data_IF_838746972591
#
_entry.id   IF_838746972591
#
_cell.length_a   1.000
_cell.length_b   1.000
_cell.length_c   1.000
_cell.angle_alpha   90.00
_cell.angle_beta   90.00
_cell.angle_gamma   90.00
#
_symmetry.space_group_name_H-M   'P 1'
#
loop_
_entity.id
_entity.type
_entity.pdbx_description
1 polymer ?
#
# COMPACT_ATOMS: atom_id res chain seq x y z
N UNK A 1 -40.93 30.56 22.61
CA UNK A 1 -40.70 30.78 23.94
C UNK A 1 -40.05 29.58 24.38
N UNK A 2 -38.70 29.33 24.43
CA UNK A 2 -38.39 28.29 25.41
C UNK A 2 -36.73 28.77 26.13
N UNK A 3 -37.14 29.19 27.37
CA UNK A 3 -35.95 29.71 28.38
C UNK A 3 -35.30 28.96 28.96
N UNK A 4 -33.83 28.82 29.35
CA UNK A 4 -33.34 28.20 30.30
C UNK A 4 -33.17 26.80 30.61
N UNK A 5 -31.89 26.32 29.85
CA UNK A 5 -30.83 25.45 30.81
C UNK A 5 -29.51 25.95 30.09
N UNK A 6 -28.75 26.79 30.49
CA UNK A 6 -26.96 26.94 30.67
C UNK A 6 -26.56 26.97 31.99
N UNK A 7 -25.55 26.01 31.65
CA UNK A 7 -24.57 25.73 32.70
C UNK A 7 -24.67 24.71 33.52
N UNK A 8 -24.21 23.42 33.69
CA UNK A 8 -23.39 22.74 33.97
C UNK A 8 -22.30 21.20 33.34
N UNK A 9 -21.00 21.72 33.07
CA UNK A 9 -20.44 20.89 32.81
C UNK A 9 -18.94 21.63 32.15
N UNK A 10 -18.87 22.65 32.59
CA UNK A 10 -17.68 23.26 32.46
C UNK A 10 -16.71 23.07 33.93
N UNK A 11 -15.86 22.29 34.30
CA UNK A 11 -14.92 22.31 34.75
C UNK A 11 -14.69 20.58 35.24
N UNK A 12 -13.36 20.26 34.50
CA UNK A 12 -12.66 19.31 34.12
C UNK A 12 -12.16 19.16 32.65
N UNK A 13 -11.67 20.28 31.53
CA UNK A 13 -10.28 20.03 30.43
C UNK A 13 -9.71 20.93 30.75
N UNK A 14 -8.62 22.08 31.55
CA UNK A 14 -7.68 22.08 31.52
C UNK A 14 -6.62 21.71 32.32
N UNK A 15 -6.31 20.54 31.90
CA UNK A 15 -4.38 20.44 31.77
C UNK A 15 -3.76 19.77 31.03
N UNK A 16 -2.95 20.62 29.69
CA UNK A 16 -2.23 21.09 29.88
C UNK A 16 -1.73 20.37 28.60
N UNK A 17 -1.61 20.59 27.06
CA UNK A 17 -0.89 19.77 26.27
C UNK A 17 0.60 19.43 26.37
N UNK A 18 0.99 18.55 25.69
CA UNK A 18 2.68 18.13 25.44
C UNK A 18 3.49 17.00 26.08
N UNK A 19 2.60 15.72 26.17
CA UNK A 19 3.50 14.13 25.99
C UNK A 19 3.28 13.18 24.70
N UNK A 20 3.67 13.86 23.51
CA UNK A 20 3.20 13.13 22.18
C UNK A 20 4.50 12.47 22.25
N UNK A 21 5.38 12.53 22.51
CA UNK A 21 6.43 11.25 22.09
C UNK A 21 6.95 10.49 23.73
N UNK A 22 6.14 9.75 23.89
CA UNK A 22 6.47 9.39 25.58
C UNK A 22 5.92 7.79 24.91
N UNK A 23 6.32 5.96 25.63
CA UNK A 23 6.22 5.49 25.32
C UNK A 23 4.81 5.03 26.59
N UNK A 24 4.17 3.93 26.44
CA UNK A 24 2.57 3.51 27.56
C UNK A 24 3.02 2.96 28.65
N UNK A 25 3.59 2.17 28.45
CA UNK A 25 4.21 1.21 29.63
C UNK A 25 4.77 1.86 31.07
N UNK A 26 4.75 1.32 32.47
CA UNK A 26 5.20 2.13 33.32
C UNK A 26 6.64 1.78 33.55
N UNK A 27 7.33 2.94 34.51
CA UNK A 27 8.68 2.79 34.89
C UNK A 27 8.81 1.67 35.55
N UNK A 28 9.98 0.83 35.62
CA UNK A 28 9.40 0.04 36.76
C UNK A 28 11.08 1.07 37.85
N UNK A 29 10.72 0.95 39.29
CA UNK A 29 11.17 1.53 39.96
C UNK A 29 11.83 0.44 41.23
N UNK A 30 13.55 0.33 40.93
CA UNK A 30 13.96 -0.85 41.97
C UNK A 30 15.03 -0.37 43.17
N UNK A 31 14.14 -0.29 44.02
CA UNK A 31 15.22 0.47 44.82
C UNK A 31 14.84 -0.13 46.35
N UNK A 32 15.47 -0.42 47.41
CA UNK A 32 14.85 -1.03 48.56
C UNK A 32 14.25 -0.26 49.58
N UNK A 33 14.58 1.50 49.83
CA UNK A 33 14.52 2.47 51.10
C UNK A 33 12.98 3.01 50.36
N UNK A 34 12.32 2.88 51.13
CA UNK A 34 10.91 3.36 51.10
C UNK A 34 11.09 4.71 51.14
N UNK A 35 12.00 5.21 51.93
CA UNK A 35 11.50 7.24 51.71
C UNK A 35 11.84 7.44 49.71
N UNK A 36 12.71 6.54 49.51
CA UNK A 36 13.31 6.95 47.95
C UNK A 36 12.61 6.46 46.99
N UNK A 37 11.77 5.23 47.18
CA UNK A 37 10.51 4.54 46.19
C UNK A 37 9.34 6.06 46.65
N UNK A 38 9.09 6.37 47.76
CA UNK A 38 7.50 7.48 47.71
C UNK A 38 8.33 8.67 46.93
N UNK A 39 9.77 8.82 46.60
CA UNK A 39 10.51 10.37 46.26
C UNK A 39 10.03 9.77 44.60
N UNK A 40 10.63 9.16 44.37
CA UNK A 40 10.60 8.91 42.82
C UNK A 40 9.35 8.31 42.13
N UNK A 41 8.54 7.67 42.98
CA UNK A 41 7.19 7.48 42.86
C UNK A 41 6.06 8.67 42.05
N UNK A 42 6.65 9.76 43.25
CA UNK A 42 6.36 11.03 43.08
C UNK A 42 6.51 11.97 41.70
N UNK A 43 7.65 11.84 41.59
CA UNK A 43 8.56 12.74 40.18
C UNK A 43 7.90 11.62 39.07
N UNK A 44 7.55 10.33 39.26
CA UNK A 44 6.80 9.83 37.61
C UNK A 44 5.68 10.17 37.70
N UNK A 45 4.79 10.09 38.76
CA UNK A 45 3.74 11.12 38.78
C UNK A 45 3.64 12.53 38.36
N UNK A 46 4.41 13.04 38.64
CA UNK A 46 4.70 14.52 37.90
C UNK A 46 4.73 14.44 36.75
N UNK A 47 5.54 13.51 36.13
CA UNK A 47 6.35 13.79 34.68
C UNK A 47 4.72 13.07 33.76
N UNK A 48 3.51 12.56 34.51
CA UNK A 48 2.80 12.02 33.95
C UNK A 48 2.75 10.15 33.48
N UNK A 49 3.95 9.90 33.94
CA UNK A 49 4.04 8.45 33.65
C UNK A 49 3.53 7.25 34.85
N UNK A 50 2.74 6.14 34.77
CA UNK A 50 2.92 5.20 35.53
C UNK A 50 3.90 4.59 35.91
N UNK A 51 4.21 4.11 37.57
CA UNK A 51 5.75 3.68 37.68
C UNK A 51 5.09 2.36 38.66
N UNK A 52 5.88 1.21 38.56
CA UNK A 52 6.09 0.25 39.83
C UNK A 52 6.81 0.08 40.51
N UNK A 53 7.03 -1.04 41.39
CA UNK A 53 8.42 -0.63 42.41
C UNK A 53 8.92 -2.03 42.61
N UNK A 54 9.88 -2.45 42.92
CA UNK A 54 10.77 -3.52 42.93
C UNK A 54 11.32 -3.18 44.16
N UNK A 55 11.14 -4.17 45.33
CA UNK A 55 12.14 -3.69 46.66
C UNK A 55 13.56 -4.36 46.22
N UNK A 56 14.04 -5.36 45.38
CA UNK A 56 15.17 -5.72 45.00
C UNK A 56 15.05 -6.21 43.98
N UNK A 57 16.15 -6.55 42.76
CA UNK A 57 16.73 -7.31 41.86
C UNK A 57 15.55 -8.32 41.45
N UNK A 58 15.75 -9.50 41.93
CA UNK A 58 14.64 -10.85 41.39
C UNK A 58 13.25 -10.56 42.06
N UNK A 59 13.08 -9.73 42.71
CA UNK A 59 11.71 -8.95 42.35
C UNK A 59 11.66 -8.43 40.80
N UNK A 60 12.35 -7.56 41.00
CA UNK A 60 12.53 -6.79 39.34
C UNK A 60 12.38 -7.28 38.25
N UNK A 61 13.05 -8.51 38.16
CA UNK A 61 13.13 -9.71 37.12
C UNK A 61 11.78 -10.29 37.05
N UNK A 62 11.45 -10.95 38.31
CA UNK A 62 9.94 -11.39 37.96
C UNK A 62 9.01 -10.21 37.58
N UNK A 63 8.87 -9.13 37.76
CA UNK A 63 8.05 -8.13 37.07
C UNK A 63 8.11 -8.16 35.53
N UNK A 64 9.37 -8.08 35.43
CA UNK A 64 9.85 -7.41 33.98
C UNK A 64 9.77 -9.03 33.08
N UNK A 65 9.30 -10.10 33.81
CA UNK A 65 9.17 -11.33 32.79
C UNK A 65 7.17 -11.12 32.56
N UNK A 66 6.53 -10.77 33.62
CA UNK A 66 5.40 -10.39 33.33
C UNK A 66 4.49 -9.65 32.60
N UNK A 67 5.23 -8.76 32.60
CA UNK A 67 4.51 -7.18 31.30
C UNK A 67 5.69 -6.53 30.85
N UNK A 68 5.97 -5.63 29.98
CA UNK A 68 6.49 -5.13 29.73
C UNK A 68 6.35 -3.34 30.29
N UNK A 69 7.95 -2.82 30.15
CA UNK A 69 8.57 -1.40 31.09
C UNK A 69 9.26 -0.62 29.94
N UNK A 70 8.55 0.47 30.22
CA UNK A 70 9.54 1.65 29.21
C UNK A 70 10.79 1.84 29.78
N UNK A 71 11.06 1.62 31.25
CA UNK A 71 12.52 2.48 31.85
C UNK A 71 12.72 1.34 32.96
N UNK A 72 13.90 1.70 33.22
CA UNK A 72 14.14 1.15 34.34
C UNK A 72 15.14 2.03 35.40
N UNK A 73 14.80 2.06 36.58
CA UNK A 73 15.43 2.75 37.05
C UNK A 73 15.76 2.21 38.15
N UNK A 74 17.34 1.66 38.50
CA UNK A 74 17.95 0.79 38.98
C UNK A 74 19.09 1.79 40.09
N UNK A 75 18.93 1.38 41.52
CA UNK A 75 19.76 1.25 42.59
C UNK A 75 20.21 0.47 42.70
N UNK A 76 22.01 0.88 42.09
CA UNK A 76 23.14 -0.59 42.39
C UNK A 76 23.10 -1.17 44.02
N UNK A 77 23.34 -0.35 44.96
CA UNK A 77 23.07 -0.75 46.24
C UNK A 77 22.04 -1.37 46.50
N UNK A 78 21.22 -2.44 46.35
CA UNK A 78 20.55 -3.23 47.31
C UNK A 78 20.63 -4.50 47.58
N UNK A 79 19.77 -5.28 48.53
CA UNK A 79 19.94 -6.31 49.08
C UNK A 79 19.74 -7.50 48.53
N UNK A 80 19.80 -8.84 48.43
CA UNK A 80 19.45 -10.15 47.57
C UNK A 80 19.67 -10.16 46.10
N UNK A 81 20.09 -9.14 45.57
CA UNK A 81 20.20 -9.10 43.97
C UNK A 81 20.83 -7.80 43.75
N UNK A 82 21.91 -7.15 43.44
CA UNK A 82 22.43 -6.31 43.02
C UNK A 82 21.79 -5.65 41.36
N UNK A 83 21.82 -4.16 41.36
CA UNK A 83 21.69 -3.68 40.41
C UNK A 83 22.40 -3.85 39.41
N UNK A 84 23.69 -4.11 39.26
CA UNK A 84 24.55 -4.68 38.29
C UNK A 84 23.95 -5.96 37.44
N UNK A 85 24.11 -7.03 38.34
CA UNK A 85 23.66 -8.32 37.71
C UNK A 85 22.29 -8.11 37.20
N UNK A 86 21.25 -7.51 38.35
CA UNK A 86 19.78 -7.09 37.23
C UNK A 86 19.96 -6.45 35.55
N UNK A 87 21.27 -5.71 35.46
CA UNK A 87 21.32 -5.17 33.78
C UNK A 87 21.61 -6.31 32.76
N UNK A 88 22.64 -6.81 33.61
CA UNK A 88 22.99 -7.99 33.22
C UNK A 88 22.37 -8.44 32.35
N UNK A 89 21.54 -9.71 33.75
CA UNK A 89 20.29 -10.54 32.94
C UNK A 89 19.46 -9.94 32.22
N UNK A 90 18.38 -8.58 32.26
CA UNK A 90 17.86 -8.15 31.78
C UNK A 90 17.66 -7.98 30.79
N UNK A 91 19.61 -7.42 30.04
CA UNK A 91 19.80 -7.07 28.82
C UNK A 91 20.44 -8.27 27.95
N UNK A 92 20.25 -9.56 28.77
CA UNK A 92 20.21 -10.84 27.73
C UNK A 92 19.06 -11.18 27.55
N UNK A 93 18.20 -10.82 27.46
CA UNK A 93 16.73 -10.56 27.74
C UNK A 93 16.09 -10.08 26.81
N UNK A 94 16.42 -8.67 26.99
CA UNK A 94 15.52 -7.58 26.37
C UNK A 94 16.93 -6.57 26.08
N UNK A 95 17.95 -6.70 25.39
CA UNK A 95 19.16 -6.08 24.64
C UNK A 95 18.79 -4.26 24.56
N UNK A 96 17.45 -3.73 24.04
CA UNK A 96 16.68 -2.92 23.91
C UNK A 96 16.35 -1.78 24.88
N UNK A 97 16.59 -2.71 26.10
CA UNK A 97 15.71 -1.78 27.62
C UNK A 97 17.06 -1.08 27.92
N UNK A 98 16.24 0.31 28.48
CA UNK A 98 16.92 1.09 28.52
C UNK A 98 16.96 1.48 30.36
N UNK A 99 17.70 1.83 30.66
CA UNK A 99 18.37 1.72 32.46
C UNK A 99 18.78 3.31 32.85
N UNK A 100 17.93 3.94 33.81
CA UNK A 100 19.02 4.95 34.78
C UNK A 100 19.12 4.04 35.82
N UNK A 101 20.35 4.30 35.78
CA UNK A 101 21.19 3.80 37.47
C UNK A 101 20.88 5.46 38.65
N UNK A 102 20.60 4.62 39.76
CA UNK A 102 20.80 5.75 41.01
C UNK A 102 21.85 5.33 41.94
N UNK A 103 22.77 5.70 41.99
CA UNK A 103 23.97 5.65 43.14
C UNK A 103 24.39 6.45 43.89
N UNK A 104 25.20 5.55 44.93
CA UNK A 104 25.82 6.82 46.12
C UNK A 104 27.75 7.03 45.87
N UNK A 105 27.76 5.72 44.89
CA UNK A 105 29.13 5.34 44.91
C UNK A 105 29.44 7.42 43.56
N UNK A 106 30.97 7.96 44.18
CA UNK A 106 31.10 9.16 43.50
C UNK A 106 32.52 8.84 42.84
N UNK A 107 33.34 7.45 42.85
CA UNK A 107 34.35 7.05 41.84
C UNK A 107 33.81 6.92 40.52
N UNK A 108 34.77 7.74 39.81
CA UNK A 108 34.79 7.60 38.09
C UNK A 108 34.99 6.64 37.60
N UNK A 109 35.64 5.27 37.88
CA UNK A 109 36.29 4.18 37.45
C UNK A 109 35.01 3.26 37.46
N UNK A 110 34.04 3.31 38.92
CA UNK A 110 33.05 2.37 39.50
C UNK A 110 31.60 2.86 37.81
N UNK A 111 31.91 4.01 38.02
CA UNK A 111 30.68 4.43 36.49
C UNK A 111 30.66 4.24 35.58
N UNK A 112 32.05 4.45 34.95
CA UNK A 112 32.65 4.07 33.69
C UNK A 112 32.46 2.25 33.32
N UNK A 113 32.78 1.48 34.45
CA UNK A 113 32.48 -0.20 34.61
C UNK A 113 30.67 0.47 33.96
N UNK A 114 30.06 0.05 34.83
CA UNK A 114 28.76 0.39 34.43
C UNK A 114 28.17 0.82 33.40
N UNK A 115 29.03 2.09 33.10
CA UNK A 115 28.32 2.63 31.88
C UNK A 115 28.56 2.12 30.45
N UNK A 116 29.54 1.45 30.08
CA UNK A 116 30.14 0.15 29.78
C UNK A 116 28.75 -1.30 29.87
N UNK A 117 28.19 -1.43 30.49
CA UNK A 117 26.86 -2.21 30.65
C UNK A 117 26.13 -1.63 29.65
N UNK A 118 26.19 -0.43 28.55
CA UNK A 118 24.77 0.15 27.93
C UNK A 118 23.91 1.13 28.40
N UNK A 119 24.24 1.29 29.73
CA UNK A 119 23.42 2.05 30.17
C UNK A 119 23.06 3.40 29.87
N UNK A 120 21.82 4.23 29.67
CA UNK A 120 21.21 5.53 29.29
C UNK A 120 21.88 6.44 30.01
N UNK A 121 21.99 6.56 31.30
CA UNK A 121 22.18 7.72 32.36
C UNK A 121 22.40 7.04 33.88
N UNK A 122 23.13 7.95 34.71
CA UNK A 122 23.05 8.02 36.06
C UNK A 122 22.81 8.99 36.79
N UNK A 123 22.64 8.50 38.15
CA UNK A 123 22.63 10.08 38.64
C UNK A 123 22.63 9.69 40.19
N UNK A 124 23.25 10.62 40.77
CA UNK A 124 24.02 10.28 41.71
C UNK A 124 23.06 10.73 43.29
N UNK A 125 22.97 9.91 44.02
CA UNK A 125 22.53 10.54 45.25
C UNK A 125 23.18 11.45 46.53
N UNK A 126 22.73 12.63 46.72
CA UNK A 126 21.06 12.82 47.23
C UNK A 126 20.20 13.02 45.65
N UNK A 127 19.21 12.51 45.21
CA UNK A 127 18.46 12.78 44.32
C UNK A 127 17.46 14.26 43.93
N UNK A 128 17.66 15.15 43.52
CA UNK A 128 17.09 16.21 43.04
C UNK A 128 16.07 15.95 42.10
N UNK A 129 15.19 16.21 42.12
CA UNK A 129 13.50 16.64 41.63
C UNK A 129 13.49 16.51 40.36
N UNK A 130 14.09 18.02 40.09
CA UNK A 130 14.46 18.72 38.66
C UNK A 130 15.10 17.52 37.84
N UNK A 131 16.89 17.68 38.24
CA UNK A 131 18.04 16.55 37.65
C UNK A 131 16.86 15.23 37.21
N UNK A 132 16.06 14.43 38.39
CA UNK A 132 15.85 13.01 37.76
C UNK A 132 14.72 13.39 36.42
N UNK A 133 13.65 14.33 37.22
CA UNK A 133 12.73 15.13 35.82
C UNK A 133 13.34 14.71 34.67
N UNK A 134 14.01 15.60 34.62
CA UNK A 134 14.97 15.73 33.32
C UNK A 134 15.04 14.67 32.73
N UNK A 135 16.19 14.04 33.46
CA UNK A 135 16.70 12.78 33.08
C UNK A 135 15.82 11.71 32.36
N UNK A 136 14.78 11.45 33.23
CA UNK A 136 13.53 10.44 32.75
C UNK A 136 12.77 11.02 31.53
N UNK A 137 12.30 12.64 31.49
CA UNK A 137 11.57 12.84 30.07
C UNK A 137 12.64 12.81 29.12
N UNK A 138 13.89 12.92 29.23
CA UNK A 138 14.65 12.25 28.03
C UNK A 138 15.00 11.19 27.56
N UNK A 139 14.95 10.18 28.51
CA UNK A 139 15.06 8.95 28.44
C UNK A 139 13.45 8.05 27.98
N UNK A 140 12.85 8.72 28.43
CA UNK A 140 10.99 8.15 27.78
C UNK A 140 11.33 8.62 26.22
N UNK A 141 11.48 9.87 26.15
CA UNK A 141 11.83 10.45 24.73
C UNK A 141 12.44 9.43 23.55
N UNK A 142 13.59 9.02 24.41
CA UNK A 142 14.83 8.02 23.70
C UNK A 142 14.09 7.05 23.44
N UNK A 143 13.43 6.10 24.38
CA UNK A 143 12.84 4.68 24.05
C UNK A 143 11.01 5.05 23.29
N UNK A 144 10.81 5.97 23.03
CA UNK A 144 9.38 6.55 22.07
C UNK A 144 10.28 6.71 20.61
N UNK A 145 10.92 7.34 20.09
CA UNK A 145 12.05 7.44 19.39
C UNK A 145 12.38 6.17 18.34
N UNK A 146 13.40 5.21 19.43
CA UNK A 146 13.67 4.00 19.41
C UNK A 146 12.53 3.14 18.85
N UNK A 147 11.73 2.66 19.48
CA UNK A 147 10.68 1.84 18.83
C UNK A 147 10.15 1.84 17.69
N UNK A 148 9.87 3.73 17.58
CA UNK A 148 9.26 4.24 16.16
C UNK A 148 10.16 3.53 14.95
N UNK A 149 11.49 4.17 15.28
CA UNK A 149 12.42 3.49 14.12
C UNK A 149 12.30 2.58 14.20
N UNK A 150 12.06 1.21 14.77
CA UNK A 150 12.00 0.12 15.02
C UNK A 150 11.35 -0.42 14.16
N UNK A 151 10.03 0.22 14.26
CA UNK A 151 8.52 0.26 13.63
C UNK A 151 8.82 0.35 12.22
N UNK A 152 8.99 1.48 11.86
CA UNK A 152 9.72 1.75 9.92
C UNK A 152 10.55 1.11 9.85
N UNK A 153 11.50 1.15 10.27
CA UNK A 153 12.14 -0.33 9.58
C UNK A 153 11.60 -1.75 9.32
N UNK A 154 10.87 -2.69 10.04
CA UNK A 154 10.04 -3.58 10.14
C UNK A 154 9.02 -2.92 9.07
N UNK A 155 8.16 -2.33 8.65
CA UNK A 155 7.32 -1.96 7.63
C UNK A 155 8.36 -2.00 6.20
N UNK A 156 9.28 -1.17 6.34
CA UNK A 156 10.42 -1.05 5.11
C UNK A 156 10.59 -2.51 4.77
N UNK A 157 10.86 -3.57 5.71
CA UNK A 157 11.25 -5.32 5.47
C UNK A 157 10.31 -5.96 5.01
N UNK A 158 9.11 -5.40 5.35
CA UNK A 158 8.29 -5.96 4.72
C UNK A 158 7.73 -5.59 3.26
N UNK A 159 7.89 -4.62 3.04
CA UNK A 159 7.58 -3.74 1.65
C UNK A 159 8.70 -4.09 0.98
N UNK A 160 10.04 -4.14 1.29
CA UNK A 160 11.00 -4.94 0.64
C UNK A 160 11.10 -6.21 0.24
N UNK A 161 10.33 -7.16 1.10
CA UNK A 161 10.38 -8.64 1.38
C UNK A 161 9.35 -9.41 0.18
N UNK A 162 8.11 -8.21 0.30
CA UNK A 162 7.12 -8.40 -0.72
C UNK A 162 7.59 -8.11 -1.79
N UNK A 163 8.05 -6.85 -2.60
CA UNK A 163 8.78 -6.56 -3.34
C UNK A 163 9.88 -7.95 -4.19
N UNK A 164 10.32 -8.45 -3.23
CA UNK A 164 11.69 -9.48 -3.60
C UNK A 164 10.90 -10.63 -3.61
N UNK A 165 9.58 -10.99 -3.87
CA UNK A 165 9.29 -12.35 -3.09
C UNK A 165 8.08 -12.46 -4.45
N UNK A 166 8.05 -11.10 -5.14
CA UNK A 166 7.30 -10.84 -6.44
C UNK A 166 8.50 -10.69 -7.51
N UNK A 167 9.77 -10.34 -6.99
CA UNK A 167 10.73 -10.44 -7.96
C UNK A 167 10.69 -12.01 -8.60
N UNK A 168 11.47 -12.96 -7.53
CA UNK A 168 11.39 -14.36 -7.45
C UNK A 168 9.98 -14.28 -7.75
N UNK A 169 9.31 -14.42 -7.54
CA UNK A 169 7.81 -15.00 -8.35
C UNK A 169 7.89 -14.61 -10.42
N UNK A 170 8.72 -13.40 -10.76
CA UNK A 170 8.55 -13.13 -12.13
C UNK A 170 9.88 -14.07 -12.97
N UNK A 171 10.64 -14.26 -11.48
CA UNK A 171 11.92 -14.94 -11.86
C UNK A 171 11.91 -16.23 -12.13
N UNK A 172 10.72 -16.74 -11.32
CA UNK A 172 10.78 -18.38 -11.33
C UNK A 172 9.40 -18.38 -12.32
N UNK A 173 8.41 -17.50 -13.17
CA UNK A 173 8.13 -17.43 -13.94
C UNK A 173 8.78 -17.89 -15.22
N UNK A 174 9.98 -17.15 -15.27
CA UNK A 174 11.08 -16.75 -16.47
C UNK A 174 11.69 -18.62 -16.83
N UNK A 175 11.70 -19.51 -15.28
CA UNK A 175 12.04 -21.12 -16.05
C UNK A 175 10.81 -22.17 -15.39
N UNK A 176 9.78 -21.90 -15.40
CA UNK A 176 9.45 -23.27 -14.85
C UNK A 176 8.00 -22.94 -15.76
N UNK A 177 7.00 -23.97 -16.26
CA UNK A 177 5.84 -24.62 -16.41
C UNK A 177 4.88 -23.54 -17.33
N UNK A 178 5.26 -23.22 -18.87
CA UNK A 178 4.64 -23.06 -20.04
C UNK A 178 3.20 -24.25 -20.05
N UNK A 179 3.25 -25.72 -19.55
CA UNK A 179 1.86 -26.54 -19.82
C UNK A 179 0.80 -26.25 -18.63
N UNK A 180 0.98 -25.39 -17.58
CA UNK A 180 -0.19 -25.28 -16.67
C UNK A 180 -1.20 -23.26 -17.23
N UNK A 181 -0.15 -22.08 -17.22
CA UNK A 181 -0.15 -21.17 -18.13
C UNK A 181 -1.34 -21.49 -19.48
N UNK A 182 -0.54 -22.50 -20.23
CA UNK A 182 -1.23 -23.03 -21.62
C UNK A 182 -2.59 -22.93 -21.53
N UNK A 183 -3.03 -24.46 -20.44
CA UNK A 183 -4.20 -24.49 -19.91
C UNK A 183 -5.08 -23.73 -19.15
N UNK A 184 -4.47 -23.00 -18.44
CA UNK A 184 -5.38 -21.89 -17.92
C UNK A 184 -5.64 -20.75 -18.96
N UNK A 185 -5.03 -20.52 -19.62
CA UNK A 185 -5.32 -19.52 -20.59
C UNK A 185 -6.36 -20.53 -21.16
N UNK A 186 -6.60 -21.04 -22.00
CA UNK A 186 -7.39 -22.02 -23.01
C UNK A 186 -8.61 -22.21 -22.20
N UNK A 187 -9.03 -22.42 -21.12
CA UNK A 187 -9.99 -22.12 -19.72
C UNK A 187 -10.69 -21.44 -19.58
N UNK A 188 -9.53 -20.18 -19.81
CA UNK A 188 -10.22 -18.28 -19.51
C UNK A 188 -10.69 -18.44 -20.87
N UNK A 189 -10.10 -18.89 -22.23
CA UNK A 189 -10.70 -18.67 -23.34
C UNK A 189 -11.81 -19.07 -23.25
N UNK A 190 -12.13 -20.51 -22.96
CA UNK A 190 -13.61 -21.05 -23.38
C UNK A 190 -14.44 -20.26 -22.50
N UNK A 191 -14.27 -19.85 -21.04
CA UNK A 191 -15.39 -19.38 -20.09
C UNK A 191 -15.58 -18.13 -20.54
N UNK A 192 -14.69 -17.40 -21.54
CA UNK A 192 -15.47 -15.83 -21.96
C UNK A 192 -15.79 -16.24 -23.13
N UNK A 193 -15.68 -16.62 -24.29
CA UNK A 193 -16.16 -16.97 -25.76
C UNK A 193 -17.71 -17.53 -25.16
N UNK A 194 -17.80 -18.42 -23.95
CA UNK A 194 -19.28 -18.97 -23.69
C UNK A 194 -19.99 -17.83 -23.11
N UNK A 195 -19.40 -17.44 -22.35
CA UNK A 195 -20.21 -16.70 -21.25
C UNK A 195 -21.10 -14.79 -21.62
N UNK A 196 -21.80 -14.48 -21.50
CA UNK A 196 -21.80 -13.07 -21.67
C UNK A 196 -22.72 -12.77 -23.14
N UNK A 197 -22.10 -11.45 -24.12
CA UNK A 197 -22.38 -11.12 -25.47
C UNK A 197 -21.43 -12.44 -26.33
N UNK A 198 -20.70 -13.22 -25.84
CA UNK A 198 -20.23 -14.27 -26.65
C UNK A 198 -20.68 -15.00 -27.65
N UNK A 199 -20.13 -16.12 -28.04
CA UNK A 199 -20.63 -17.36 -29.37
C UNK A 199 -21.73 -17.91 -28.69
N UNK A 200 -21.23 -18.14 -26.87
CA UNK A 200 -22.68 -19.03 -26.63
C UNK A 200 -24.00 -18.47 -26.93
N UNK A 201 -24.10 -17.02 -26.28
CA UNK A 201 -25.50 -16.40 -26.44
C UNK A 201 -25.58 -16.19 -27.96
N UNK A 202 -24.80 -16.39 -28.76
CA UNK A 202 -24.72 -16.11 -30.43
C UNK A 202 -25.70 -17.72 -30.93
N UNK A 203 -25.51 -19.01 -30.76
CA UNK A 203 -25.96 -19.89 -30.52
C UNK A 203 -27.18 -19.89 -29.83
N UNK A 204 -27.31 -19.50 -28.74
CA UNK A 204 -28.87 -19.84 -27.96
C UNK A 204 -29.80 -18.74 -28.53
N UNK A 205 -29.38 -17.63 -29.15
CA UNK A 205 -30.56 -16.40 -30.40
C UNK A 205 -30.74 -17.61 -31.71
N UNK A 206 -29.60 -18.09 -31.97
CA UNK A 206 -29.74 -18.81 -33.53
C UNK A 206 -31.23 -20.03 -33.30
N UNK A 207 -30.44 -20.64 -31.76
CA UNK A 207 -31.30 -21.66 -32.11
C UNK A 207 -32.92 -20.93 -31.28
N UNK A 208 -33.37 -20.49 -30.75
CA UNK A 208 -34.18 -19.34 -30.39
C UNK A 208 -35.05 -19.52 -31.77
N UNK A 209 -34.39 -18.90 -32.58
CA UNK A 209 -34.97 -18.25 -34.18
C UNK A 209 -35.16 -19.27 -34.90
N UNK A 210 -34.45 -20.72 -34.73
CA UNK A 210 -34.55 -21.66 -35.23
C UNK A 210 -35.84 -22.55 -35.14
N UNK A 211 -36.16 -22.50 -33.97
CA UNK A 211 -38.13 -22.76 -32.74
C UNK A 211 -38.89 -21.94 -32.99
N UNK A 212 -39.00 -20.54 -33.56
CA UNK A 212 -39.84 -19.84 -33.48
C UNK A 212 -39.98 -19.17 -35.22
N UNK A 213 -39.26 -19.39 -35.75
CA UNK A 213 -39.48 -18.72 -37.13
C UNK A 213 -40.34 -19.72 -37.92
N UNK A 214 -40.98 -18.52 -38.29
CA UNK A 214 -42.82 -18.86 -39.49
C UNK A 214 -42.04 -19.41 -40.53
N UNK A 215 -42.32 -20.18 -41.06
CA UNK A 215 -42.42 -20.80 -42.65
C UNK A 215 -43.51 -20.53 -43.64
N UNK A 216 -42.97 -19.14 -44.92
CA UNK A 216 -43.95 -18.83 -45.47
C UNK A 216 -43.58 -19.58 -46.66
N UNK A 217 -42.64 -20.18 -47.12
CA UNK A 217 -42.19 -21.41 -48.32
C UNK A 217 -41.47 -20.95 -48.89
N UNK A 218 -40.86 -19.54 -49.57
CA UNK A 218 -39.55 -19.27 -49.85
C UNK A 218 -39.03 -18.40 -48.69
N UNK A 219 -39.41 -18.20 -47.62
CA UNK A 219 -39.16 -17.09 -46.61
C UNK A 219 -39.07 -17.48 -45.50
N UNK A 220 -38.50 -17.01 -44.41
CA UNK A 220 -38.62 -17.33 -43.05
C UNK A 220 -39.02 -15.70 -42.40
N UNK A 221 -40.36 -15.89 -41.65
CA UNK A 221 -40.71 -14.39 -40.91
C UNK A 221 -39.74 -15.01 -39.32
N UNK A 222 -38.77 -14.14 -38.91
CA UNK A 222 -37.90 -13.67 -37.92
C UNK A 222 -38.53 -12.75 -36.87
N UNK A 223 -39.54 -12.94 -35.89
CA UNK A 223 -39.51 -11.37 -34.52
C UNK A 223 -38.47 -10.67 -35.00
N UNK A 224 -37.99 -9.27 -35.21
CA UNK A 224 -37.29 -8.81 -35.19
C UNK A 224 -36.90 -8.20 -33.71
N UNK A 225 -37.01 -8.55 -32.75
CA UNK A 225 -36.61 -8.25 -31.55
C UNK A 225 -35.19 -9.60 -31.33
N UNK A 226 -35.21 -10.97 -32.14
CA UNK A 226 -34.41 -11.72 -31.94
C UNK A 226 -33.28 -11.55 -32.79
N UNK A 227 -33.50 -10.40 -34.05
CA UNK A 227 -33.03 -10.06 -35.26
C UNK A 227 -31.67 -8.89 -34.97
N UNK A 228 -32.35 -7.87 -33.34
CA UNK A 228 -31.83 -7.25 -33.38
C UNK A 228 -30.57 -7.68 -32.43
N UNK A 229 -31.25 -8.57 -31.66
CA UNK A 229 -30.52 -9.72 -30.27
C UNK A 229 -29.25 -10.16 -30.83
N UNK A 230 -29.68 -10.61 -32.40
CA UNK A 230 -28.55 -11.14 -33.00
C UNK A 230 -27.21 -10.28 -33.73
N UNK A 231 -27.87 -9.31 -34.27
CA UNK A 231 -26.55 -8.49 -34.70
C UNK A 231 -26.20 -7.47 -33.48
N UNK A 232 -26.50 -7.32 -32.49
CA UNK A 232 -25.88 -6.73 -31.47
C UNK A 232 -24.99 -7.34 -30.84
N UNK A 233 -25.21 -8.97 -30.60
CA UNK A 233 -24.11 -9.94 -30.27
C UNK A 233 -23.16 -10.12 -31.06
N UNK A 234 -23.43 -10.39 -32.53
CA UNK A 234 -22.68 -10.22 -33.80
C UNK A 234 -21.69 -8.79 -33.91
N UNK A 235 -22.28 -7.71 -33.78
CA UNK A 235 -21.09 -6.79 -33.53
C UNK A 235 -19.92 -6.72 -32.19
N UNK A 236 -20.53 -7.37 -31.55
CA UNK A 236 -19.88 -7.55 -29.76
C UNK A 236 -18.67 -8.85 -30.16
N UNK A 237 -19.00 -9.45 -30.99
CA UNK A 237 -18.29 -10.73 -31.54
C UNK A 237 -16.93 -10.34 -32.46
N UNK A 238 -17.69 -9.30 -33.55
CA UNK A 238 -16.54 -8.59 -34.32
C UNK A 238 -15.52 -7.57 -33.23
N UNK A 239 -16.13 -7.19 -32.44
CA UNK A 239 -14.90 -6.20 -31.48
C UNK A 239 -14.04 -7.06 -30.71
N UNK A 240 -14.57 -8.04 -30.05
CA UNK A 240 -13.46 -8.76 -29.45
C UNK A 240 -12.56 -9.73 -30.03
N UNK A 241 -12.61 -10.01 -31.79
CA UNK A 241 -11.80 -10.25 -32.48
C UNK A 241 -11.24 -9.24 -33.31
N UNK A 242 -11.13 -7.87 -33.31
CA UNK A 242 -10.44 -6.43 -33.49
C UNK A 242 -9.38 -6.67 -31.75
N UNK A 243 -9.85 -6.96 -30.90
CA UNK A 243 -9.30 -6.62 -29.97
C UNK A 243 -8.01 -8.03 -30.03
N UNK A 244 -8.33 -8.83 -29.99
CA UNK A 244 -7.26 -10.45 -30.79
C UNK A 244 -6.59 -10.04 -31.61
N UNK A 245 -7.01 -9.62 -33.03
CA UNK A 245 -5.77 -8.88 -33.76
C UNK A 245 -4.73 -8.06 -33.41
N UNK A 246 -5.51 -7.06 -32.67
CA UNK A 246 -4.48 -5.85 -32.23
C UNK A 246 -3.30 -6.89 -31.21
N UNK A 247 -3.79 -7.16 -30.50
CA UNK A 247 -2.93 -8.26 -29.28
C UNK A 247 -1.73 -8.77 -29.94
N UNK A 248 -2.52 -9.25 -30.97
CA UNK A 248 -1.09 -10.29 -32.07
C UNK A 248 -0.27 -9.61 -32.62
N UNK A 249 -0.67 -8.55 -33.45
CA UNK A 249 -0.40 -7.54 -34.02
C UNK A 249 1.08 -6.86 -32.85
N UNK A 250 0.32 -6.63 -31.67
CA UNK A 250 1.71 -5.87 -31.10
C UNK A 250 2.67 -7.32 -30.54
N UNK A 251 2.21 -8.57 -30.35
CA UNK A 251 3.14 -9.25 -29.82
C UNK A 251 4.14 -9.80 -31.25
N UNK A 252 3.53 -9.89 -32.18
CA UNK A 252 4.97 -9.90 -33.21
C UNK A 252 5.38 -8.89 -33.35
N UNK A 253 4.69 -7.58 -33.80
CA UNK A 253 5.78 -6.34 -33.83
C UNK A 253 6.99 -6.30 -33.74
N UNK A 254 8.26 -5.64 -33.88
CA UNK A 254 9.20 -5.90 -33.18
C UNK A 254 9.14 -4.32 -32.16
N UNK A 255 9.68 -4.37 -31.36
CA UNK A 255 9.56 -2.99 -30.13
C UNK A 255 10.84 -2.06 -30.90
N UNK A 256 10.87 -1.08 -31.31
CA UNK A 256 11.95 -0.04 -31.75
C UNK A 256 11.40 0.89 -30.73
N UNK A 257 12.74 0.90 -29.90
CA UNK A 257 12.78 1.88 -28.07
C UNK A 257 13.13 3.36 -28.86
N UNK A 258 12.77 4.28 -28.52
CA UNK A 258 13.32 5.53 -29.35
C UNK A 258 13.33 6.47 -27.75
N UNK A 259 14.37 6.77 -27.75
CA UNK A 259 14.91 7.92 -27.10
C UNK A 259 13.32 9.07 -26.29
N UNK A 260 12.48 9.23 -26.00
CA UNK A 260 11.59 10.22 -26.18
C UNK A 260 11.39 10.72 -25.04
N UNK A 261 11.44 12.28 -24.75
CA UNK A 261 11.38 12.89 -23.07
C UNK A 261 9.93 12.55 -22.42
N UNK A 262 9.64 12.38 -21.64
CA UNK A 262 8.66 11.99 -20.39
C UNK A 262 7.62 13.35 -20.60
N UNK A 263 7.92 14.56 -21.17
CA UNK A 263 6.53 15.20 -21.51
C UNK A 263 5.72 14.90 -22.34
N UNK A 264 6.55 14.30 -23.45
CA UNK A 264 5.89 13.95 -25.10
C UNK A 264 4.80 12.51 -24.66
N UNK A 265 5.50 11.78 -23.65
CA UNK A 265 4.80 10.68 -22.98
C UNK A 265 3.30 11.39 -22.16
N UNK A 266 3.75 12.29 -21.17
CA UNK A 266 2.13 13.26 -20.73
C UNK A 266 1.55 13.79 -21.64
N UNK A 267 2.32 14.39 -22.45
CA UNK A 267 1.29 15.14 -23.76
C UNK A 267 0.32 14.49 -23.93
N UNK A 268 0.41 12.63 -24.31
CA UNK A 268 -0.91 12.11 -25.23
C UNK A 268 -1.90 11.83 -23.83
N UNK A 269 -2.01 12.27 -22.35
CA UNK A 269 -2.92 11.86 -20.95
C UNK A 269 -4.40 12.48 -21.98
N UNK A 270 -3.96 14.10 -22.07
CA UNK A 270 -5.46 14.85 -22.32
C UNK A 270 -5.83 14.58 -23.15
N UNK A 271 -5.52 14.48 -24.46
CA UNK A 271 -6.43 13.30 -25.40
C UNK A 271 -6.46 12.16 -25.38
N UNK A 272 -6.76 11.42 -24.33
CA UNK A 272 -6.66 10.25 -24.12
C UNK A 272 -8.04 10.33 -23.08
N UNK A 273 -8.12 11.04 -21.95
CA UNK A 273 -9.31 11.45 -21.40
C UNK A 273 -10.19 12.05 -22.05
N UNK A 274 -10.02 13.09 -23.10
CA UNK A 274 -11.09 13.38 -24.38
C UNK A 274 -11.86 12.64 -24.80
N UNK A 275 -11.14 11.37 -24.70
CA UNK A 275 -12.40 9.96 -25.70
C UNK A 275 -13.42 10.41 -24.68
N UNK A 276 -13.49 9.72 -23.45
CA UNK A 276 -14.26 9.33 -22.37
C UNK A 276 -14.76 10.66 -22.06
N UNK A 277 -14.87 11.75 -21.60
CA UNK A 277 -15.40 12.31 -21.67
C UNK A 277 -17.12 12.72 -21.34
N UNK A 278 -18.06 11.76 -22.01
CA UNK A 278 -19.54 10.87 -21.66
C UNK A 278 -19.44 10.04 -20.37
N UNK A 279 -18.56 9.61 -20.24
CA UNK A 279 -18.73 8.41 -19.05
C UNK A 279 -18.03 8.99 -17.74
N UNK A 280 -17.46 10.17 -18.17
CA UNK A 280 -16.51 10.88 -17.02
C UNK A 280 -17.95 12.43 -16.59
N UNK A 281 -18.84 12.41 -17.45
CA UNK A 281 -19.71 13.34 -17.08
C UNK A 281 -21.00 12.63 -16.54
N UNK A 282 -21.29 11.31 -16.91
CA UNK A 282 -22.17 10.18 -16.60
C UNK A 282 -21.93 9.94 -15.20
N UNK A 283 -21.18 9.78 -14.99
CA UNK A 283 -20.76 9.36 -13.52
C UNK A 283 -20.03 10.17 -12.33
N UNK A 284 -20.38 11.79 -13.17
CA UNK A 284 -19.64 13.14 -12.17
C UNK A 284 -18.45 12.66 -11.62
N UNK A 285 -17.40 12.46 -12.47
CA UNK A 285 -16.08 12.29 -12.04
C UNK A 285 -14.96 13.23 -12.57
N UNK A 286 -14.02 13.57 -11.45
CA UNK A 286 -13.27 14.50 -11.37
C UNK A 286 -11.81 13.93 -11.81
N UNK A 287 -11.43 14.24 -12.88
CA UNK A 287 -10.07 13.58 -13.23
C UNK A 287 -8.92 14.78 -13.29
N UNK A 288 -8.35 14.36 -12.31
CA UNK A 288 -7.17 15.05 -12.27
C UNK A 288 -5.97 14.44 -12.99
N UNK A 289 -4.71 15.57 -13.98
CA UNK A 289 -3.75 14.93 -14.75
C UNK A 289 -2.00 15.18 -14.35
N UNK A 290 -1.22 14.82 -14.39
CA UNK A 290 0.40 15.06 -13.91
C UNK A 290 -0.11 16.10 -14.57
N UNK A 291 0.80 17.58 -13.67
CA UNK A 291 1.58 18.68 -14.18
C UNK A 291 3.19 18.39 -14.08
N UNK A 292 3.84 18.82 -15.12
CA UNK A 292 4.73 18.23 -15.65
C UNK A 292 5.98 19.45 -14.80
N UNK A 293 6.53 18.83 -13.54
CA UNK A 293 7.64 19.64 -12.95
C UNK A 293 9.38 19.23 -13.46
N UNK A 294 9.32 18.33 -13.67
CA UNK A 294 10.51 17.53 -14.08
C UNK A 294 10.53 16.87 -14.90
N UNK A 295 11.85 17.24 -16.22
CA UNK A 295 11.50 16.23 -17.88
C UNK A 295 12.24 14.98 -17.71
N UNK A 296 12.59 14.25 -17.80
CA UNK A 296 13.36 12.90 -17.88
C UNK A 296 13.36 12.26 -19.71
N UNK A 297 14.48 11.52 -19.99
CA UNK A 297 14.54 10.63 -21.12
C UNK A 297 13.94 9.04 -20.44
N UNK A 298 13.43 8.56 -21.49
CA UNK A 298 12.75 7.23 -21.69
C UNK A 298 12.76 6.54 -22.66
N UNK A 299 13.89 5.23 -23.38
CA UNK A 299 13.62 4.78 -24.46
C UNK A 299 11.95 3.69 -24.55
N UNK A 300 11.43 4.32 -25.22
CA UNK A 300 10.36 4.28 -25.39
C UNK A 300 9.63 4.08 -26.97
N UNK A 301 8.74 3.57 -26.73
CA UNK A 301 7.84 3.15 -28.28
C UNK A 301 6.57 3.36 -27.71
N UNK A 302 6.19 5.06 -28.39
CA UNK A 302 5.36 5.91 -27.91
C UNK A 302 3.85 5.39 -28.37
N UNK A 303 3.87 4.57 -29.70
CA UNK A 303 2.43 3.99 -30.09
C UNK A 303 1.93 3.03 -29.41
N UNK A 304 2.96 1.93 -28.48
CA UNK A 304 2.46 0.62 -27.85
C UNK A 304 2.34 1.24 -26.50
N UNK A 305 3.13 2.26 -25.94
CA UNK A 305 2.56 2.84 -24.55
C UNK A 305 1.67 3.75 -24.51
N UNK A 306 1.20 4.65 -25.93
CA UNK A 306 -0.35 5.44 -25.65
C UNK A 306 -1.76 3.88 -25.57
N UNK A 307 -1.35 2.49 -26.55
CA UNK A 307 -1.75 2.00 -26.11
C UNK A 307 -2.34 1.06 -24.93
N UNK A 308 -0.78 1.20 -23.96
CA UNK A 308 -0.82 0.44 -22.53
C UNK A 308 -1.34 1.33 -21.88
N UNK A 309 -1.20 2.80 -21.56
CA UNK A 309 -2.01 3.73 -20.82
C UNK A 309 -3.48 3.99 -21.17
N UNK A 310 -4.05 4.31 -22.85
CA UNK A 310 -5.33 3.92 -22.84
C UNK A 310 -5.92 2.98 -22.25
N UNK A 311 -5.59 1.68 -21.97
CA UNK A 311 -6.17 0.32 -21.21
C UNK A 311 -6.04 0.59 -19.48
N UNK A 312 -5.37 1.40 -19.41
CA UNK A 312 -5.14 1.60 -17.52
C UNK A 312 -6.25 2.75 -17.77
N UNK A 313 -6.25 4.02 -18.26
CA UNK A 313 -7.35 4.99 -18.46
C UNK A 313 -8.58 4.26 -18.32
N UNK A 314 -9.01 2.82 -19.10
CA UNK A 314 -10.08 2.92 -19.40
C UNK A 314 -10.75 2.54 -18.26
N UNK A 315 -9.81 0.74 -18.09
CA UNK A 315 -10.49 0.32 -16.63
C UNK A 315 -10.05 0.96 -15.24
N UNK A 316 -9.17 2.09 -14.94
CA UNK A 316 -9.54 3.49 -13.83
C UNK A 316 -10.99 3.96 -14.01
N UNK A 317 -11.22 4.28 -14.72
CA UNK A 317 -12.61 4.98 -15.24
C UNK A 317 -13.78 4.00 -15.37
N UNK A 318 -13.69 2.76 -15.96
CA UNK A 318 -14.86 1.88 -15.97
C UNK A 318 -15.06 1.03 -14.94
N UNK A 319 -14.03 1.40 -13.59
CA UNK A 319 -14.56 0.80 -12.38
C UNK A 319 -14.32 1.79 -11.42
N UNK A 320 -14.20 2.91 -11.72
CA UNK A 320 -14.20 4.27 -10.80
C UNK A 320 -15.63 4.50 -10.10
N UNK A 321 -16.19 4.99 -8.79
CA UNK A 321 -17.00 4.97 -8.40
C UNK A 321 -17.75 6.04 -8.62
N UNK A 322 -18.90 6.13 -8.85
CA UNK A 322 -19.89 7.37 -9.14
C UNK A 322 -19.31 8.84 -8.19
N UNK A 323 -19.23 9.43 -8.31
CA UNK A 323 -19.18 11.46 -7.59
C UNK A 323 -17.61 10.86 -7.12
N UNK A 324 -16.79 10.42 -7.61
CA UNK A 324 -15.07 10.20 -7.12
C UNK A 324 -14.29 10.56 -7.88
N UNK A 325 -13.25 10.75 -7.75
CA UNK A 325 -11.51 11.10 -8.40
C UNK A 325 -11.24 10.00 -8.91
N UNK A 326 -10.27 10.70 -10.19
CA UNK A 326 -9.59 9.71 -11.11
C UNK A 326 -8.22 10.41 -10.67
N UNK A 327 -7.65 10.22 -10.46
CA UNK A 327 -5.85 11.01 -10.37
C UNK A 327 -5.02 10.40 -10.69
N UNK A 328 -4.47 11.01 -11.66
CA UNK A 328 -2.79 10.34 -12.79
C UNK A 328 -1.76 11.21 -12.18
N UNK A 329 -0.90 10.48 -11.51
CA UNK A 329 0.17 11.86 -11.29
C UNK A 329 1.31 11.31 -11.40
N UNK A 330 2.75 11.28 -11.48
CA UNK A 330 4.30 11.54 -11.32
C UNK A 330 4.77 10.99 -10.37
N UNK A 331 5.63 10.47 -10.34
CA UNK A 331 6.60 10.29 -9.15
C UNK A 331 7.95 9.49 -9.86
N UNK A 332 9.26 10.11 -9.07
CA UNK A 332 10.62 9.61 -9.51
C UNK A 332 10.71 8.92 -8.68
N UNK A 333 11.40 7.51 -8.71
CA UNK A 333 11.87 6.78 -7.31
C UNK A 333 12.63 6.12 -7.57
N UNK A 334 13.79 6.06 -6.97
CA UNK A 334 15.43 5.71 -7.38
C UNK A 334 15.57 4.99 -8.97
N UNK A 335 15.73 5.89 -9.59
CA UNK A 335 16.03 6.09 -10.86
C UNK A 335 14.81 6.15 -12.29
N UNK A 336 13.72 5.24 -11.56
CA UNK A 336 12.67 5.12 -12.42
C UNK A 336 11.59 6.65 -12.74
N UNK A 337 10.80 6.32 -13.59
CA UNK A 337 9.75 7.13 -13.97
C UNK A 337 8.78 6.79 -13.41
N UNK A 338 7.91 6.62 -12.86
CA UNK A 338 6.71 6.34 -12.19
C UNK A 338 5.21 7.05 -12.82
N UNK A 339 4.76 6.25 -13.69
CA UNK A 339 3.39 6.99 -13.70
C UNK A 339 1.76 6.28 -13.16
N UNK A 340 1.45 6.77 -11.81
CA UNK A 340 0.40 6.36 -11.39
C UNK A 340 -1.19 6.66 -11.35
N UNK A 341 -1.93 5.58 -11.85
CA UNK A 341 -3.06 6.07 -11.86
C UNK A 341 -3.94 5.38 -10.85
N UNK A 342 -4.63 5.72 -9.83
CA UNK A 342 -5.15 6.08 -8.65
C UNK A 342 -6.79 6.41 -9.06
N UNK A 343 -7.72 5.31 -8.30
CA UNK A 343 -8.63 5.35 -8.56
C UNK A 343 -9.89 4.45 -7.01
N UNK A 344 -10.60 5.74 -7.01
CA UNK A 344 -11.74 4.66 -5.93
C UNK A 344 -12.31 3.98 -6.73
N UNK A 345 -12.85 2.85 -5.98
CA UNK A 345 -13.40 1.63 -6.22
C UNK A 345 -14.92 1.59 -6.17
N UNK A 346 -15.58 1.18 -6.83
CA UNK A 346 -17.26 0.30 -6.13
C UNK A 346 -17.16 -0.80 -5.17
N UNK A 347 -17.52 -0.45 -3.57
CA UNK A 347 -17.86 -1.50 -3.14
C UNK A 347 -18.53 -2.99 -3.03
N UNK A 348 -17.98 -3.78 -4.51
CA UNK A 348 -18.69 -4.81 -4.39
C UNK A 348 -17.38 -5.84 -4.10
N UNK A 349 -18.29 -7.68 -4.28
CA UNK A 349 -17.71 -8.52 -3.57
C UNK A 349 -16.61 -8.85 -4.49
N UNK A 350 -16.92 -7.63 -5.67
CA UNK A 350 -15.55 -8.08 -6.60
C UNK A 350 -14.32 -7.70 -6.65
N UNK A 351 -14.58 -6.24 -5.82
CA UNK A 351 -13.59 -5.49 -4.85
C UNK A 351 -12.51 -6.59 -4.04
N UNK A 352 -13.47 -7.10 -2.82
CA UNK A 352 -12.72 -7.87 -1.96
C UNK A 352 -11.89 -9.26 -2.75
N UNK A 353 -12.32 -9.86 -3.76
CA UNK A 353 -11.44 -10.40 -4.87
C UNK A 353 -10.38 -9.89 -5.36
N UNK A 354 -10.26 -8.87 -4.98
CA UNK A 354 -9.36 -8.21 -6.03
C UNK A 354 -7.87 -8.53 -5.26
N UNK A 355 -7.82 -8.02 -3.44
CA UNK A 355 -7.04 -8.02 -3.03
C UNK A 355 -6.48 -9.30 -2.63
N UNK A 356 -6.71 -10.49 -3.25
CA UNK A 356 -6.60 -12.41 -3.28
C UNK A 356 -6.08 -12.28 -4.99
N UNK A 357 -6.42 -11.54 -5.51
CA UNK A 357 -6.37 -12.05 -6.92
C UNK A 357 -5.03 -11.08 -7.88
N UNK A 358 -4.49 -10.00 -7.19
CA UNK A 358 -3.50 -8.99 -7.58
C UNK A 358 -2.74 -9.56 -8.84
N UNK A 359 -1.90 -10.99 -8.33
CA UNK A 359 -1.11 -11.88 -9.58
C UNK A 359 -2.02 -12.00 -10.70
N UNK A 360 -3.13 -12.46 -10.84
CA UNK A 360 -3.88 -13.01 -11.62
C UNK A 360 -4.68 -12.21 -12.73
N UNK A 361 -4.64 -10.92 -12.34
CA UNK A 361 -5.24 -9.66 -13.29
C UNK A 361 -4.52 -9.32 -14.86
N UNK A 362 -2.95 -10.13 -14.37
CA UNK A 362 -2.36 -9.74 -15.58
C UNK A 362 -2.57 -10.82 -16.70
N UNK A 363 -3.12 -12.28 -16.28
CA UNK A 363 -3.49 -13.51 -16.96
C UNK A 363 -4.06 -13.39 -17.83
N UNK A 364 -3.59 -13.89 -19.26
CA UNK A 364 -4.52 -13.64 -20.42
C UNK A 364 -5.78 -14.50 -19.90
N UNK A 365 -6.95 -13.20 -20.13
CA UNK A 365 -8.42 -14.13 -20.64
C UNK A 365 -9.18 -13.97 -18.90
N UNK A 366 -8.57 -13.43 -17.62
CA UNK A 366 -9.18 -13.45 -17.07
C UNK A 366 -9.99 -12.19 -16.28
N UNK A 367 -10.79 -12.69 -15.79
CA UNK A 367 -12.21 -11.55 -15.94
C UNK A 367 -12.56 -11.53 -14.08
N UNK A 368 -12.55 -10.56 -13.01
CA UNK A 368 -12.98 -10.45 -11.85
C UNK A 368 -14.23 -9.68 -12.01
N UNK A 369 -14.93 -8.64 -12.63
CA UNK A 369 -16.00 -8.24 -13.20
C UNK A 369 -16.36 -8.33 -14.00
N UNK A 370 -17.88 -8.68 -14.37
CA UNK A 370 -18.44 -8.59 -15.57
C UNK A 370 -18.30 -7.38 -16.53
N UNK A 371 -18.49 -7.86 -18.27
CA UNK A 371 -18.34 -6.72 -19.01
C UNK A 371 -19.77 -5.36 -18.47
N UNK A 372 -18.92 -4.63 -18.83
CA UNK A 372 -19.40 -2.97 -18.46
C UNK A 372 -19.83 -2.47 -20.12
N UNK A 373 -21.80 -2.48 -19.78
CA UNK A 373 -21.62 -2.06 -21.72
C UNK A 373 -21.32 -0.87 -22.04
N UNK A 374 -21.49 -0.08 -21.40
CA UNK A 374 -21.19 1.43 -21.64
C UNK A 374 -19.75 1.64 -22.12
N UNK A 375 -19.14 0.66 -21.65
CA UNK A 375 -17.69 0.75 -22.61
C UNK A 375 -17.30 0.13 -23.64
N UNK A 376 -17.89 -0.58 -24.10
CA UNK A 376 -17.93 -1.43 -25.45
C UNK A 376 -17.13 -1.07 -26.42
N UNK A 377 -17.54 -0.03 -26.54
CA UNK A 377 -16.62 0.62 -28.03
C UNK A 377 -15.19 1.38 -27.84
N UNK A 378 -15.15 1.21 -26.68
CA UNK A 378 -13.68 2.26 -26.05
C UNK A 378 -12.78 0.89 -25.69
N UNK A 379 -13.55 -0.29 -25.07
CA UNK A 379 -12.47 -1.21 -24.86
C UNK A 379 -11.52 -1.67 -25.93
N UNK A 380 -10.48 -1.71 -26.59
CA UNK A 380 -9.65 -1.91 -26.77
C UNK A 380 -9.30 -3.18 -26.86
N UNK A 381 -9.27 -3.86 -25.73
CA UNK A 381 -8.68 -5.27 -25.86
C UNK A 381 -9.97 -5.93 -25.17
N UNK A 382 -11.01 -6.10 -25.90
CA UNK A 382 -12.00 -7.20 -24.67
C UNK A 382 -11.22 -8.15 -24.11
N UNK A 383 -12.16 -9.44 -23.68
CA UNK A 383 -12.24 -10.71 -23.41
C UNK A 383 -11.24 -10.92 -22.40
N UNK A 384 -10.52 -9.83 -21.10
CA UNK A 384 -9.58 -9.58 -20.27
C UNK A 384 -8.21 -9.71 -20.72
N UNK A 385 -7.85 -9.22 -21.91
CA UNK A 385 -6.31 -9.00 -22.94
C UNK A 385 -5.79 -7.64 -22.09
N UNK A 386 -6.48 -7.00 -21.81
CA UNK A 386 -6.03 -5.66 -21.48
C UNK A 386 -4.84 -5.17 -21.02
N UNK A 387 -5.21 -5.77 -19.44
CA UNK A 387 -3.83 -5.43 -18.45
C UNK A 387 -2.45 -6.55 -18.66
N UNK A 388 -3.18 -7.54 -19.82
CA UNK A 388 -1.92 -9.25 -20.30
C UNK A 388 -1.10 -7.87 -20.50
N UNK A 389 -1.86 -6.77 -21.77
CA UNK A 389 -1.05 -6.70 -23.41
C UNK A 389 -0.44 -5.12 -22.44
N UNK A 390 -0.73 -4.96 -21.56
CA UNK A 390 -0.32 -3.66 -20.74
C UNK A 390 1.33 -3.95 -19.88
N UNK A 391 1.27 -5.74 -19.27
CA UNK A 391 2.13 -5.80 -18.46
C UNK A 391 3.00 -6.31 -19.66
N UNK A 392 2.93 -6.84 -21.08
CA UNK A 392 3.60 -7.11 -21.81
C UNK A 392 4.38 -5.93 -22.61
N UNK A 393 3.81 -4.94 -23.42
CA UNK A 393 4.11 -4.14 -23.36
C UNK A 393 5.35 -3.21 -22.85
N UNK A 394 5.57 -3.19 -21.48
CA UNK A 394 6.00 -2.25 -20.12
C UNK A 394 7.31 -3.69 -20.25
N UNK A 395 7.12 -4.69 -20.40
CA UNK A 395 8.32 -5.51 -20.56
C UNK A 395 9.40 -5.23 -21.58
N UNK A 396 8.52 -5.23 -22.74
CA UNK A 396 9.42 -4.83 -23.80
C UNK A 396 10.24 -3.53 -23.51
N UNK A 397 9.70 -2.50 -22.82
CA UNK A 397 10.16 -1.87 -22.53
C UNK A 397 10.89 -1.32 -21.59
N UNK A 398 11.51 -2.51 -20.72
CA UNK A 398 12.31 -3.09 -19.68
C UNK A 398 11.76 -2.46 -18.52
N UNK A 399 10.22 -1.84 -18.38
CA UNK A 399 9.46 -1.12 -17.59
C UNK A 399 8.86 -2.31 -16.27
N UNK A 400 8.10 -1.95 -15.54
CA UNK A 400 7.20 -2.70 -14.88
C UNK A 400 5.64 -2.32 -14.18
N UNK A 401 4.84 -3.44 -14.48
CA UNK A 401 3.42 -2.77 -14.06
C UNK A 401 3.02 -3.25 -12.79
N UNK A 402 2.22 -2.74 -11.78
CA UNK A 402 1.96 -2.85 -10.78
C UNK A 402 0.65 -2.82 -10.91
N UNK A 403 -0.12 -3.29 -10.02
CA UNK A 403 -1.33 -2.93 -9.55
C UNK A 403 -1.20 -3.35 -7.75
N UNK A 404 -1.83 -2.61 -7.41
CA UNK A 404 -2.35 -2.69 -5.62
C UNK A 404 -3.18 -1.86 -5.15
N UNK A 405 -4.55 -2.83 -3.87
CA UNK A 405 -4.74 -1.75 -3.36
C UNK A 405 -3.89 -0.75 -2.35
N UNK A 406 -4.54 0.12 -1.92
CA UNK A 406 -4.06 1.26 -1.44
C UNK A 406 -5.22 1.96 -0.52
N UNK A 407 -5.11 2.64 1.14
CA UNK A 407 -5.81 3.10 1.50
C UNK A 407 -5.72 4.64 1.37
N UNK A 408 -7.03 5.29 0.87
CA UNK A 408 -6.59 7.17 0.91
C UNK A 408 -6.68 7.61 2.26
N UNK A 409 -5.57 8.25 2.99
CA UNK A 409 -5.90 8.94 3.74
C UNK A 409 -5.69 10.79 3.48
N UNK A 410 -5.70 10.62 2.23
CA UNK A 410 -6.08 12.20 2.04
C UNK A 410 -7.87 12.87 2.55
N UNK A 411 -8.35 12.04 2.48
CA UNK A 411 -9.60 12.78 2.68
C UNK A 411 -10.61 11.99 4.27
N UNK A 412 -11.14 12.58 5.12
CA UNK A 412 -11.23 12.48 6.71
C UNK A 412 -12.03 10.82 6.61
N UNK A 413 -12.62 10.52 5.87
CA UNK A 413 -13.18 8.92 5.26
C UNK A 413 -11.96 8.11 4.59
N UNK A 414 -11.71 7.30 5.62
CA UNK A 414 -10.88 5.77 4.77
C UNK A 414 -11.70 5.51 3.79
N UNK A 415 -10.72 5.48 2.73
CA UNK A 415 -11.73 4.67 1.16
C UNK A 415 -10.85 3.72 0.41
N UNK A 416 -10.93 2.76 0.30
CA UNK A 416 -9.88 1.64 -0.41
C UNK A 416 -10.13 2.35 -1.92
N UNK A 417 -8.73 2.08 -2.43
CA UNK A 417 -8.48 2.84 -3.56
C UNK A 417 -7.26 1.38 -4.59
N UNK A 418 -7.50 1.54 -5.52
CA UNK A 418 -6.96 1.18 -6.47
C UNK A 418 -5.65 2.15 -7.20
N UNK A 419 -4.04 1.69 -7.49
CA UNK A 419 -3.23 2.02 -8.08
C UNK A 419 -2.83 1.35 -8.68
N UNK A 420 -2.96 1.62 -9.90
CA UNK A 420 -2.63 1.08 -10.80
C UNK A 420 -0.78 1.78 -11.57
N UNK A 421 0.01 1.36 -11.61
CA UNK A 421 1.88 1.98 -12.25
C UNK A 421 2.28 1.52 -12.77
N UNK A 422 3.33 2.29 -13.74
CA UNK A 422 3.88 1.83 -14.84
C UNK A 422 5.51 2.44 -14.36
N UNK A 423 6.38 1.31 -13.99
CA UNK A 423 7.67 2.27 -14.14
C UNK A 423 8.10 2.21 -15.25
N UNK A 424 9.39 2.95 -15.69
CA UNK A 424 10.00 3.42 -16.62
C UNK A 424 11.44 3.52 -16.35
N UNK A 425 12.79 3.26 -16.83
CA UNK A 425 13.99 3.36 -16.57
C UNK A 425 14.09 4.91 -16.73
N UNK A 426 14.63 5.79 -16.26
CA UNK A 426 14.90 7.07 -16.83
C UNK A 426 16.18 6.36 -17.38
N UNK A 427 16.92 7.13 -18.69
CA UNK A 427 18.12 7.12 -19.26
C UNK A 427 18.65 8.40 -18.78
N UNK A 428 19.99 8.19 -18.27
CA UNK A 428 21.07 9.22 -18.40
C UNK A 428 21.59 9.62 -19.41
N UNK A 429 21.80 10.90 -19.19
CA UNK A 429 22.39 11.56 -20.34
C UNK A 429 23.54 11.13 -20.01
N UNK A 430 24.12 10.07 -21.30
CA UNK A 430 25.89 10.52 -21.53
C UNK A 430 26.38 11.22 -22.28
N UNK A 431 26.89 12.26 -20.99
CA UNK A 431 26.85 13.73 -22.23
C UNK A 431 27.82 14.48 -21.23
N UNK A 432 28.72 14.26 -19.96
CA UNK A 432 29.96 15.09 -19.65
C UNK A 432 30.66 13.86 -19.31
N UNK A 433 31.74 13.67 -20.74
CA UNK A 433 33.16 13.09 -19.69
C UNK A 433 34.11 14.47 -18.99
N UNK A 434 34.03 14.86 -17.75
CA UNK A 434 35.18 14.98 -17.29
C UNK A 434 36.43 15.02 -17.76
N UNK A 435 37.11 16.00 -18.36
CA UNK A 435 38.27 16.03 -18.59
C UNK A 435 38.79 17.29 -17.91
#
# INVERSE_FOLDING_TARGET
MVESNVNQNQSSNVLGKEHLRRPKEPILIIEDKKENQVLLEAICKRIGMESAIAEDGKVALEMASKRPYSLYLVDLMMPVLDGKTFIQERKKLEPSAVFIIQTAIDQIDEIIEIMKLGVYDYLLKPLHIEIVADRLEKALEYVYLKRMESLLIDEESKELKSQLEWLNYKESHRKTNEINSELHSILNIKTTLMQGSGLGAMSTIIDSIQQMKIDQGKDYSINKEFWDLLFENHEHNITMMKGLDLAVEIIQKDTNLVRTKSEDLLGILPALIENFREEISEKELKVNLPVVKQSVFLDIDLESMKVAIHEIITNGLKYSKRKSHFDVFVTFVDGYFCLSAKNNIIEDEYAKQLAQSEKKLVEPFYRIHPPVESFYSKEKFSLGLGLTMVDFILHRHNGMFFIRNAIDHTTEVKADCIIAEIFLPIQNDKGTKHE
#
